data_IF_845645244683
#
_entry.id   IF_845645244683
#
_cell.length_a   1.000
_cell.length_b   1.000
_cell.length_c   1.000
_cell.angle_alpha   90.00
_cell.angle_beta   90.00
_cell.angle_gamma   90.00
#
_symmetry.space_group_name_H-M   'P 1'
#
loop_
_entity.id
_entity.type
_entity.pdbx_description
1 polymer ?
#
# COMPACT_ATOMS: atom_id res chain seq x y z
N UNK A 1 -10.39 19.44 17.21
CA UNK A 1 -9.06 18.93 16.81
C UNK A 1 -7.94 18.96 17.54
N UNK A 2 -6.70 18.14 17.02
CA UNK A 2 -5.72 17.91 17.83
C UNK A 2 -4.70 18.76 17.03
N UNK A 3 -3.43 19.19 17.21
CA UNK A 3 -3.03 19.84 16.29
C UNK A 3 -1.62 19.04 16.52
N UNK A 4 -0.95 18.73 15.39
CA UNK A 4 -0.02 17.30 15.39
C UNK A 4 1.18 18.52 14.56
N UNK A 5 2.08 17.66 15.48
CA UNK A 5 3.85 18.12 14.06
C UNK A 5 4.02 17.33 12.98
N UNK A 6 4.51 18.51 11.80
CA UNK A 6 5.44 17.43 11.56
C UNK A 6 6.32 15.86 11.59
N UNK A 7 5.38 14.85 11.33
CA UNK A 7 6.08 13.54 11.79
C UNK A 7 5.31 13.11 12.82
N UNK A 8 4.78 13.28 13.72
CA UNK A 8 4.23 13.20 14.77
C UNK A 8 3.28 12.04 14.52
N UNK A 9 3.03 10.39 15.35
CA UNK A 9 2.40 9.49 15.18
C UNK A 9 1.58 9.86 15.41
N UNK A 10 0.29 9.58 14.46
CA UNK A 10 -1.00 9.98 14.52
C UNK A 10 -1.92 8.60 14.66
N UNK A 11 -1.25 7.74 14.56
CA UNK A 11 -2.02 6.30 14.64
C UNK A 11 -0.53 5.15 15.15
N UNK A 12 -1.26 4.03 14.97
CA UNK A 12 -1.02 2.33 14.91
C UNK A 12 -1.57 1.35 14.05
N UNK A 13 -1.19 0.72 13.39
CA UNK A 13 -1.45 -0.78 12.53
C UNK A 13 -1.29 -1.61 13.72
N UNK A 14 -2.16 -2.44 13.95
CA UNK A 14 -2.29 -3.27 15.48
C UNK A 14 -1.73 -4.98 14.75
N UNK A 15 -1.22 -5.41 15.10
CA UNK A 15 -0.98 -7.05 14.65
C UNK A 15 -2.76 -7.82 14.65
N UNK A 16 -2.95 -8.63 13.47
CA UNK A 16 -3.87 -8.70 12.94
C UNK A 16 -5.63 -7.94 12.29
N UNK A 17 -4.99 -6.94 12.35
CA UNK A 17 -5.28 -5.64 11.22
C UNK A 17 -5.35 -5.83 9.93
N UNK A 18 -6.29 -5.39 9.38
CA UNK A 18 -6.61 -5.80 7.74
C UNK A 18 -6.95 -4.39 6.99
N UNK A 19 -6.14 -4.71 5.93
CA UNK A 19 -6.43 -3.60 5.03
C UNK A 19 -6.87 -3.60 4.06
N UNK A 20 -7.72 -3.02 3.33
CA UNK A 20 -8.18 -3.29 1.67
C UNK A 20 -7.68 -2.42 1.11
N UNK A 21 -7.30 -2.66 -0.11
CA UNK A 21 -6.70 -1.36 -1.34
C UNK A 21 -7.74 -1.21 -2.19
N UNK A 22 -7.69 0.03 -2.30
CA UNK A 22 -8.45 0.49 -3.75
C UNK A 22 -7.31 0.94 -4.88
N UNK A 23 -7.79 -0.12 -5.96
CA UNK A 23 -6.30 0.15 -6.88
C UNK A 23 -6.69 1.06 -8.17
N UNK A 24 -6.27 1.36 -8.56
CA UNK A 24 -6.95 2.38 -10.02
C UNK A 24 -6.38 0.72 -11.15
N UNK A 25 -7.39 1.35 -11.89
CA UNK A 25 -7.97 -0.60 -13.07
C UNK A 25 -6.53 -0.56 -14.13
N UNK A 26 -5.94 0.28 -14.03
CA UNK A 26 -4.21 0.48 -15.25
C UNK A 26 -3.09 0.30 -14.67
N UNK A 27 -3.22 -0.86 -13.50
CA UNK A 27 -2.19 -1.07 -12.73
C UNK A 27 -2.52 -2.33 -12.85
N UNK A 28 -1.11 -3.25 -12.80
CA UNK A 28 -1.26 -4.71 -12.78
C UNK A 28 -0.70 -4.66 -11.29
N UNK A 29 -1.20 -6.02 -10.82
CA UNK A 29 -1.26 -6.61 -9.16
C UNK A 29 -0.02 -7.68 -9.07
N UNK A 30 1.02 -7.19 -8.61
CA UNK A 30 2.13 -7.81 -8.18
C UNK A 30 2.08 -9.16 -7.21
N UNK A 31 1.36 -8.50 -6.22
CA UNK A 31 0.70 -9.25 -5.36
C UNK A 31 0.15 -10.60 -5.24
N UNK A 32 0.44 -11.61 -4.62
CA UNK A 32 -0.26 -13.14 -4.68
C UNK A 32 -1.20 -13.61 -3.74
N UNK A 33 -2.44 -14.38 -3.66
CA UNK A 33 -2.69 -15.04 -2.44
C UNK A 33 -1.57 -15.84 -1.81
N UNK A 34 -2.08 -15.81 -0.57
CA UNK A 34 -0.84 -16.45 0.47
C UNK A 34 0.58 -15.83 0.52
N UNK A 35 0.49 -15.04 -0.06
CA UNK A 35 1.92 -14.07 -0.55
C UNK A 35 2.64 -13.07 1.51
N UNK A 36 3.05 -13.69 1.68
CA UNK A 36 3.51 -13.20 2.71
C UNK A 36 4.15 -11.05 2.55
N UNK A 37 3.85 -10.29 3.33
CA UNK A 37 4.15 -9.08 2.62
C UNK A 37 4.33 -8.37 4.17
N UNK A 38 5.04 -7.47 3.90
CA UNK A 38 5.83 -6.38 4.61
C UNK A 38 5.09 -4.96 4.24
N UNK A 39 4.38 -4.18 5.48
CA UNK A 39 4.28 -2.80 5.29
C UNK A 39 4.99 -1.91 5.06
N UNK A 40 4.55 -0.99 4.39
CA UNK A 40 5.74 -0.30 3.30
C UNK A 40 6.86 -0.30 2.65
N UNK A 41 6.41 -1.83 2.36
CA UNK A 41 8.17 -2.15 1.41
C UNK A 41 7.96 -3.21 0.23
N UNK A 42 6.54 -4.34 0.74
CA UNK A 42 6.48 -5.30 -0.45
C UNK A 42 5.61 -4.30 -1.31
N UNK A 43 5.51 -4.30 -2.50
CA UNK A 43 4.79 -3.86 -3.41
C UNK A 43 3.95 -5.05 -3.91
N UNK A 44 2.55 -4.32 -3.84
CA UNK A 44 1.46 -4.88 -4.37
C UNK A 44 1.04 -4.78 -5.52
N UNK A 45 1.20 -3.31 -5.93
CA UNK A 45 1.34 -3.33 -7.50
C UNK A 45 1.70 -2.20 -8.25
N UNK A 46 2.02 -2.29 -9.56
CA UNK A 46 2.73 -1.47 -10.64
C UNK A 46 1.80 -0.59 -11.90
N UNK A 47 2.17 0.91 -11.80
CA UNK A 47 1.49 1.18 -13.12
C UNK A 47 1.72 0.52 -14.16
N UNK A 48 1.42 0.23 -15.53
CA UNK A 48 1.71 -0.49 -16.53
C UNK A 48 2.59 0.59 -17.42
N UNK A 49 3.14 -0.07 -17.76
CA UNK A 49 4.29 0.54 -18.31
C UNK A 49 3.50 1.25 -19.88
N UNK A 50 3.73 2.37 -20.52
CA UNK A 50 3.15 2.51 -21.68
C UNK A 50 4.44 2.24 -22.72
N UNK A 51 4.06 1.07 -23.22
CA UNK A 51 5.16 0.97 -24.24
C UNK A 51 5.93 2.03 -25.13
N UNK A 52 6.40 2.87 -24.94
CA UNK A 52 6.44 4.10 -25.99
C UNK A 52 7.36 3.65 -26.70
N UNK A 53 6.64 3.38 -28.15
CA UNK A 53 7.67 2.69 -28.98
C UNK A 53 7.67 4.25 -30.22
#
# INVERSE_FOLDING_TARGET
>A
GDDLSAGQRVGLIKFGSRVDLFLPLDVEITARAGQKVRGGQTVVARWREIENQ
#
